data_IF_573009894073
#
_entry.id   IF_573009894073
#
_cell.length_a   1.000
_cell.length_b   1.000
_cell.length_c   1.000
_cell.angle_alpha   90.00
_cell.angle_beta   90.00
_cell.angle_gamma   90.00
#
_symmetry.space_group_name_H-M   'P 1'
#
loop_
_entity.id
_entity.type
_entity.pdbx_description
1 polymer ?
#
# COMPACT_ATOMS: atom_id res chain seq x y z
N UNK A 1 5.79 8.13 -8.55
CA UNK A 1 5.69 7.70 -7.18
C UNK A 1 5.19 6.34 -7.47
N UNK A 2 5.37 5.44 -6.76
CA UNK A 2 4.52 4.14 -6.66
C UNK A 2 3.66 4.15 -5.60
N UNK A 3 2.22 4.33 -6.00
CA UNK A 3 1.28 4.43 -4.84
C UNK A 3 1.33 3.25 -3.52
N UNK A 4 1.17 1.55 -4.00
CA UNK A 4 1.43 0.60 -3.43
C UNK A 4 3.03 0.99 -1.96
N UNK A 5 4.25 1.23 -2.59
CA UNK A 5 4.91 1.16 -1.87
C UNK A 5 4.76 3.25 -1.16
N UNK A 6 3.97 3.44 -1.28
CA UNK A 6 3.69 4.99 -0.30
C UNK A 6 2.60 4.05 1.02
N UNK A 7 1.71 3.87 0.37
CA UNK A 7 0.91 2.79 1.49
C UNK A 7 1.80 1.86 2.27
N UNK A 8 2.55 0.88 1.96
CA UNK A 8 3.67 0.44 2.44
C UNK A 8 4.48 1.04 3.74
N UNK A 9 4.95 2.28 3.09
CA UNK A 9 6.46 2.89 3.74
C UNK A 9 5.81 4.01 4.48
N UNK A 10 4.64 5.10 4.38
CA UNK A 10 3.73 6.20 4.86
C UNK A 10 2.55 5.75 5.99
N UNK A 11 1.54 4.97 5.41
CA UNK A 11 0.54 4.15 6.01
C UNK A 11 0.71 3.00 6.83
N UNK A 12 1.48 2.25 6.16
CA UNK A 12 1.41 0.94 7.36
C UNK A 12 3.19 1.09 8.29
N UNK A 13 3.97 1.70 7.47
CA UNK A 13 5.19 2.18 7.97
C UNK A 13 6.13 0.54 7.95
N UNK A 14 6.17 -0.68 7.20
CA UNK A 14 6.50 -1.64 7.50
C UNK A 14 7.70 -2.26 6.11
N UNK A 15 8.31 -3.26 6.67
CA UNK A 15 8.92 -4.00 5.36
C UNK A 15 7.90 -4.56 4.05
N UNK A 16 8.16 -4.70 2.99
CA UNK A 16 7.59 -5.38 2.13
C UNK A 16 7.20 -6.78 2.74
N UNK A 17 7.65 -8.00 3.39
CA UNK A 17 7.44 -8.80 3.91
C UNK A 17 6.67 -8.82 5.19
N UNK A 18 6.92 -7.60 5.79
CA UNK A 18 5.58 -7.28 6.55
C UNK A 18 4.47 -7.30 5.79
N UNK A 19 4.43 -6.19 5.35
CA UNK A 19 3.23 -6.17 4.79
C UNK A 19 2.69 -7.19 3.91
N UNK A 20 3.33 -8.09 3.02
CA UNK A 20 3.14 -9.25 2.73
C UNK A 20 1.96 -10.05 3.44
N UNK A 21 2.73 -10.35 4.73
CA UNK A 21 2.15 -11.33 5.84
C UNK A 21 0.62 -10.69 6.14
N UNK A 22 0.56 -8.90 6.14
CA UNK A 22 -0.68 -8.50 6.83
C UNK A 22 -1.63 -8.67 5.42
N UNK A 23 -1.56 -8.67 4.18
CA UNK A 23 -2.18 -8.67 3.25
C UNK A 23 -2.37 -10.07 2.60
N UNK A 24 -1.81 -10.88 3.82
CA UNK A 24 -2.08 -12.60 3.16
C UNK A 24 -0.84 -13.16 2.20
N UNK A 25 -0.15 -12.67 1.56
CA UNK A 25 0.69 -12.59 0.41
C UNK A 25 2.00 -12.79 0.63
N UNK A 26 2.79 -13.49 -0.45
CA UNK A 26 4.26 -12.80 0.05
C UNK A 26 5.17 -11.91 -0.63
N UNK A 27 6.25 -11.62 -0.25
CA UNK A 27 7.12 -10.44 -0.34
C UNK A 27 7.28 -10.33 -1.66
N UNK A 28 7.17 -11.23 -2.72
CA UNK A 28 7.77 -11.53 -3.83
C UNK A 28 6.38 -10.46 -4.88
N UNK A 29 5.32 -10.76 -3.79
CA UNK A 29 3.89 -9.88 -4.68
C UNK A 29 3.73 -8.66 -4.32
N UNK A 30 4.31 -8.24 -3.16
CA UNK A 30 4.43 -7.33 -2.99
C UNK A 30 5.27 -6.26 -3.63
N UNK A 31 6.51 -6.71 -4.23
CA UNK A 31 7.45 -6.30 -4.57
C UNK A 31 7.24 -5.73 -5.85
N UNK A 32 6.37 -6.96 -6.66
CA UNK A 32 5.36 -6.95 -8.17
C UNK A 32 4.41 -5.87 -8.33
N UNK A 33 3.69 -5.44 -6.82
CA UNK A 33 2.88 -4.14 -6.70
C UNK A 33 3.55 -3.01 -6.67
N UNK A 34 5.14 -2.93 -5.91
CA UNK A 34 5.68 -2.15 -5.97
C UNK A 34 6.67 -1.48 -7.41
N UNK A 35 6.13 -2.78 -8.20
CA UNK A 35 6.92 -2.76 -9.91
C UNK A 35 6.02 -2.13 -10.70
N UNK A 36 4.41 -1.76 -10.31
CA UNK A 36 3.19 -0.97 -11.02
C UNK A 36 2.62 -2.41 -11.30
N UNK A 37 2.59 -3.51 -10.99
CA UNK A 37 1.39 -4.10 -10.91
C UNK A 37 0.47 -4.11 -10.13
N UNK A 38 -0.86 -4.31 -10.85
CA UNK A 38 -2.11 -3.77 -9.73
C UNK A 38 -2.53 -5.20 -9.25
N UNK A 39 -2.59 -4.58 -7.58
CA UNK A 39 -3.27 -5.70 -6.54
C UNK A 39 -4.66 -6.20 -7.36
N UNK A 40 -4.92 -7.34 -7.17
CA UNK A 40 -6.34 -7.32 -7.20
C UNK A 40 -7.24 -7.56 -6.24
N UNK A 41 -9.02 -7.38 -6.51
CA UNK A 41 -9.96 -7.18 -5.70
C UNK A 41 -10.33 -7.69 -4.17
N UNK A 42 -9.11 -9.31 -4.15
CA UNK A 42 -9.07 -10.03 -2.73
C UNK A 42 -7.87 -9.30 -2.26
N UNK A 43 -6.97 -8.91 -2.55
CA UNK A 43 -5.48 -8.20 -2.12
C UNK A 43 -5.97 -6.78 -1.55
N UNK A 44 -7.05 -5.92 -2.25
CA UNK A 44 -7.03 -4.50 -1.93
C UNK A 44 -7.84 -4.98 -0.65
N UNK A 45 -8.86 -6.13 -0.41
CA UNK A 45 -9.89 -6.22 0.36
C UNK A 45 -8.63 -6.51 1.96
N UNK A 46 -7.83 -7.46 1.64
CA UNK A 46 -6.91 -7.66 2.69
C UNK A 46 -6.28 -6.65 3.14
N UNK A 47 -5.34 -5.78 2.16
CA UNK A 47 -4.91 -4.35 2.79
C UNK A 47 -5.71 -3.43 3.39
N UNK A 48 -7.21 -3.13 3.20
CA UNK A 48 -8.30 -2.20 3.86
C UNK A 48 -8.27 -2.90 5.02
N UNK A 49 -8.44 -4.64 5.25
CA UNK A 49 -8.87 -4.82 6.44
C UNK A 49 -7.51 -4.78 7.60
N UNK A 50 -6.56 -5.11 6.86
CA UNK A 50 -5.46 -4.74 7.74
C UNK A 50 -5.16 -3.90 8.09
N UNK A 51 -5.33 -2.85 7.68
CA UNK A 51 -5.74 -1.01 8.00
C UNK A 51 -6.17 -0.93 9.25
N UNK A 52 -7.58 -1.47 9.19
CA UNK A 52 -8.45 -1.10 10.29
C UNK A 52 -8.37 -2.06 11.31
N UNK A 53 -7.86 -3.31 11.37
CA UNK A 53 -7.22 -4.00 12.48
C UNK A 53 -6.02 -3.69 13.03
N UNK A 54 -5.62 -2.30 12.75
CA UNK A 54 -4.47 -1.90 13.19
C UNK A 54 -4.67 -0.21 13.96
N UNK A 55 -5.93 0.12 13.33
CA UNK A 55 -6.82 1.19 13.31
C UNK A 55 -6.09 2.33 12.76
N UNK A 56 -5.62 2.20 11.72
CA UNK A 56 -5.31 3.11 10.90
C UNK A 56 -6.27 3.69 9.63
N UNK A 57 -6.44 4.94 9.83
CA UNK A 57 -6.98 6.24 9.31
C UNK A 57 -7.06 5.00 7.75
N UNK A 58 -8.19 4.45 7.07
CA UNK A 58 -7.86 3.94 6.03
C UNK A 58 -8.91 4.93 5.00
N UNK A 59 -8.20 5.11 3.66
CA UNK A 59 -8.94 5.80 2.60
C UNK A 59 -8.69 5.34 1.42
N UNK A 60 -9.55 4.41 0.62
CA UNK A 60 -9.82 4.22 -0.57
C UNK A 60 -8.85 4.56 -1.56
N UNK A 61 -9.15 5.78 -1.48
CA UNK A 61 -8.03 7.08 -2.63
C UNK A 61 -7.15 6.91 -2.35
N UNK A 62 -6.00 6.23 -1.32
CA UNK A 62 -5.06 5.99 -1.40
C UNK A 62 -4.75 5.30 -2.44
N UNK A 63 -5.45 3.85 -3.18
CA UNK A 63 -4.99 3.03 -3.99
C UNK A 63 -4.98 3.60 -5.65
N UNK A 64 -5.50 5.00 -5.49
CA UNK A 64 -5.76 5.28 -6.61
C UNK A 64 -5.27 7.18 -7.07
N UNK A 65 -5.04 7.76 -5.79
CA UNK A 65 -4.31 8.69 -5.54
C UNK A 65 -2.81 8.53 -5.64
N UNK A 66 -2.08 8.94 -6.58
CA UNK A 66 -0.62 8.95 -6.31
C UNK A 66 -0.34 10.19 -5.41
N UNK A 67 0.64 10.28 -4.25
CA UNK A 67 0.48 11.27 -3.35
C UNK A 67 1.19 12.52 -3.99
N UNK A 68 0.51 13.19 -4.22
CA UNK A 68 0.46 14.34 -4.87
C UNK A 68 2.00 15.56 -4.32
N UNK A 69 3.15 15.82 -4.93
CA UNK A 69 4.36 16.09 -4.42
C UNK A 69 4.00 17.57 -4.06
N UNK A 70 3.40 17.95 -3.46
CA UNK A 70 3.57 19.37 -2.46
C UNK A 70 5.46 19.73 -2.28
N UNK A 71 6.02 19.72 -3.35
CA UNK A 71 7.14 20.41 -3.94
C UNK A 71 7.23 20.62 -5.13
N UNK A 72 7.11 21.56 -6.11
CA UNK A 72 7.81 22.09 -7.44
C UNK A 72 7.07 23.89 -7.05
N UNK A 73 7.34 24.95 -5.99
CA UNK A 73 7.79 25.63 -6.52
C UNK A 73 9.27 25.94 -5.88
N UNK A 74 10.12 26.47 -7.16
CA UNK A 74 11.29 26.58 -7.32
C UNK A 74 11.65 26.94 -8.54
#
# INVERSE_FOLDING_TARGET
MNTMRHIRTSVFRVTQAEFGRLAGVGQATVSRWEGGVAPSLEEMQAIRKAAFERGIDWDDRLFFEAPENSEEAA
#
